data_IF_138489235730
#
_entry.id   IF_138489235730
#
_cell.length_a   1.000
_cell.length_b   1.000
_cell.length_c   1.000
_cell.angle_alpha   90.00
_cell.angle_beta   90.00
_cell.angle_gamma   90.00
#
_symmetry.space_group_name_H-M   'P 1'
#
loop_
_entity.id
_entity.type
_entity.pdbx_description
1 polymer ?
#
# COMPACT_ATOMS: atom_id res chain seq x y z
N UNK A 1 11.54 32.27 7.12
CA UNK A 1 12.10 30.98 6.65
C UNK A 1 10.35 30.81 5.63
N UNK A 2 10.55 30.14 4.53
CA UNK A 2 9.72 29.75 3.40
C UNK A 2 9.49 28.43 3.51
N UNK A 3 8.14 27.74 3.93
CA UNK A 3 7.71 26.36 2.90
C UNK A 3 7.61 26.86 1.08
N UNK A 4 8.10 26.03 0.64
CA UNK A 4 7.48 25.96 -0.86
C UNK A 4 6.90 24.81 -1.26
N UNK A 5 5.29 24.96 -1.61
CA UNK A 5 5.19 23.88 -1.70
C UNK A 5 3.98 24.00 -3.58
N UNK A 6 4.30 23.05 -4.28
CA UNK A 6 3.92 22.69 -5.82
C UNK A 6 3.12 21.31 -5.97
N UNK A 7 1.96 21.43 -5.80
CA UNK A 7 1.16 20.10 -6.42
C UNK A 7 0.99 20.24 -8.06
N UNK A 8 0.80 18.61 -8.52
CA UNK A 8 0.95 18.31 -10.24
C UNK A 8 -1.33 18.18 -9.76
N UNK A 9 -1.66 17.80 -11.32
CA UNK A 9 -2.97 17.37 -11.11
C UNK A 9 -3.25 16.21 -9.87
N UNK A 10 -4.32 16.84 -9.28
CA UNK A 10 -5.00 15.74 -8.34
C UNK A 10 -5.96 14.58 -8.76
N UNK A 11 -5.21 13.29 -8.45
CA UNK A 11 -6.58 12.23 -8.27
C UNK A 11 -7.56 12.81 -6.86
N UNK A 12 -9.02 11.58 -7.17
CA UNK A 12 -10.03 11.43 -6.30
C UNK A 12 -9.40 11.51 -5.03
N UNK A 13 -8.52 10.93 -4.18
CA UNK A 13 -7.91 10.88 -2.97
C UNK A 13 -6.70 11.16 -2.72
N UNK A 14 -5.70 11.32 -3.48
CA UNK A 14 -4.39 11.57 -3.51
C UNK A 14 -4.08 13.02 -4.40
N UNK A 15 -3.05 13.45 -4.13
CA UNK A 15 -2.18 14.41 -5.21
C UNK A 15 -0.61 14.74 -4.97
N UNK A 16 0.17 14.84 -6.38
CA UNK A 16 1.51 14.61 -5.83
C UNK A 16 2.02 16.16 -5.55
N UNK A 17 2.99 16.19 -4.54
CA UNK A 17 3.16 17.51 -3.82
C UNK A 17 4.58 17.01 -3.72
N UNK A 18 5.31 18.37 -3.94
CA UNK A 18 6.61 18.60 -3.96
C UNK A 18 6.78 19.94 -2.84
N UNK A 19 7.86 19.64 -1.80
CA UNK A 19 8.03 20.83 -0.74
C UNK A 19 9.48 20.56 -0.64
N UNK A 20 9.70 22.02 0.06
CA UNK A 20 10.73 22.40 -0.09
C UNK A 20 10.83 23.84 0.73
N UNK A 21 12.01 23.43 2.06
CA UNK A 21 11.98 24.54 3.00
C UNK A 21 13.10 25.46 2.84
N UNK A 22 13.63 26.19 3.14
CA UNK A 22 14.18 27.46 2.25
C UNK A 22 14.57 28.70 3.39
N UNK A 23 15.77 28.54 3.81
CA UNK A 23 15.74 29.47 5.14
C UNK A 23 16.95 30.94 4.14
N UNK A 24 16.81 31.94 5.11
CA UNK A 24 18.00 33.10 4.46
C UNK A 24 19.18 32.86 5.77
N UNK A 25 20.50 32.19 4.55
CA UNK A 25 21.81 32.29 5.89
C UNK A 25 22.59 33.58 4.81
N UNK A 26 23.65 34.14 5.82
CA UNK A 26 24.66 35.13 4.79
C UNK A 26 23.82 36.01 3.92
N UNK A 27 22.28 36.63 4.01
CA UNK A 27 21.72 36.94 3.39
C UNK A 27 21.28 36.19 1.81
N UNK A 28 21.70 35.03 1.29
CA UNK A 28 21.32 34.41 0.90
C UNK A 28 20.03 33.18 0.80
N UNK A 29 19.51 33.57 -0.02
CA UNK A 29 18.27 32.34 0.39
C UNK A 29 18.58 30.56 0.09
N UNK A 30 18.60 29.60 0.67
CA UNK A 30 18.90 28.45 0.96
C UNK A 30 17.79 27.26 1.26
N UNK A 31 18.07 26.12 0.20
CA UNK A 31 17.08 25.18 0.55
C UNK A 31 17.71 24.33 1.87
N UNK A 32 17.00 24.10 2.86
CA UNK A 32 17.47 23.62 3.52
C UNK A 32 16.79 22.16 4.06
N UNK A 33 15.83 21.50 3.24
CA UNK A 33 15.07 20.42 3.27
C UNK A 33 14.25 20.41 1.69
N UNK A 34 14.36 19.19 1.15
CA UNK A 34 13.41 18.84 -0.07
C UNK A 34 12.96 17.23 0.35
N UNK A 35 11.46 17.30 -0.04
CA UNK A 35 10.74 15.96 -0.45
C UNK A 35 11.25 15.28 -1.19
N UNK A 36 11.75 15.58 -2.69
CA UNK A 36 12.81 14.94 -3.33
C UNK A 36 13.79 14.22 -2.91
N UNK A 37 14.28 14.29 -1.64
CA UNK A 37 15.67 13.69 -0.99
C UNK A 37 14.82 12.27 -0.21
N UNK A 38 14.00 12.44 -0.14
CA UNK A 38 13.14 12.00 1.02
C UNK A 38 12.35 10.90 0.29
N UNK A 39 11.47 11.42 -0.24
CA UNK A 39 10.29 10.73 -1.72
C UNK A 39 11.05 10.53 -2.54
N UNK A 40 12.31 9.67 -3.14
CA UNK A 40 13.08 9.88 -5.07
C UNK A 40 11.61 9.06 -6.09
N UNK A 41 10.52 8.42 -5.43
CA UNK A 41 10.01 7.76 -6.36
C UNK A 41 8.83 8.93 -5.89
N UNK A 42 8.59 9.84 -5.49
CA UNK A 42 7.44 11.01 -5.49
C UNK A 42 6.57 11.50 -4.20
N UNK A 43 5.78 12.25 -4.17
CA UNK A 43 5.18 12.06 -2.60
C UNK A 43 3.89 12.31 -3.50
N UNK A 44 2.75 11.84 -2.97
CA UNK A 44 1.70 11.25 -3.46
C UNK A 44 0.69 11.21 -1.79
N UNK A 45 0.29 12.82 -1.21
CA UNK A 45 -0.01 13.33 -0.42
C UNK A 45 -2.32 13.21 -0.24
N UNK A 46 -2.88 12.49 0.62
CA UNK A 46 -4.09 12.69 0.55
C UNK A 46 -4.38 13.66 1.83
N UNK A 47 -3.22 13.94 2.38
CA UNK A 47 -3.73 14.62 3.58
C UNK A 47 -1.85 15.77 4.12
N UNK A 48 -2.50 17.68 4.02
CA UNK A 48 -1.09 17.44 4.23
C UNK A 48 -1.54 18.94 5.54
N UNK A 49 -1.08 18.92 6.58
CA UNK A 49 -1.35 20.00 7.97
C UNK A 49 -0.01 21.11 8.13
N UNK A 50 -0.28 22.31 7.77
CA UNK A 50 1.31 22.90 8.06
C UNK A 50 0.71 23.80 9.33
N UNK A 51 1.54 23.96 10.42
CA UNK A 51 1.93 25.23 11.26
C UNK A 51 3.38 25.39 11.80
N UNK A 52 2.80 26.43 12.55
CA UNK A 52 4.44 27.34 12.84
C UNK A 52 5.13 26.20 13.51
N UNK A 53 4.76 25.17 14.09
CA UNK A 53 5.91 24.21 14.64
C UNK A 53 5.71 22.96 14.07
N UNK A 54 5.26 22.63 12.90
CA UNK A 54 5.09 21.11 12.61
C UNK A 54 4.26 20.79 11.01
N UNK A 55 5.15 20.46 10.39
CA UNK A 55 4.37 19.86 9.06
C UNK A 55 3.86 18.23 9.38
N UNK A 56 2.69 17.73 9.45
CA UNK A 56 2.14 16.08 9.01
C UNK A 56 1.62 15.70 7.30
N UNK A 57 2.02 15.03 6.98
CA UNK A 57 2.11 14.05 5.76
C UNK A 57 1.13 13.16 5.70
N UNK A 58 0.38 13.22 5.06
CA UNK A 58 -0.43 11.52 5.26
C UNK A 58 -0.46 11.31 3.66
N UNK A 59 0.37 10.52 3.41
CA UNK A 59 1.10 9.91 2.08
C UNK A 59 0.25 8.66 1.93
N UNK A 60 -0.44 8.49 0.50
CA UNK A 60 -0.58 7.55 -0.45
C UNK A 60 0.70 5.56 -0.30
N UNK A 61 0.66 5.11 0.10
CA UNK A 61 1.46 4.26 -0.15
C UNK A 61 1.61 2.99 -1.78
N UNK A 62 2.38 3.01 -2.87
CA UNK A 62 2.56 2.61 -3.64
C UNK A 62 3.14 1.36 -3.21
N UNK A 63 2.66 0.14 -3.41
CA UNK A 63 3.36 -1.45 -2.70
C UNK A 63 2.58 -1.94 -3.90
N UNK A 64 3.69 -3.49 -4.24
CA UNK A 64 3.02 -4.64 -5.18
C UNK A 64 1.48 -4.52 -4.60
N UNK A 65 0.34 -4.76 -5.43
CA UNK A 65 -0.74 -4.89 -4.77
C UNK A 65 -1.53 -4.18 -4.70
N UNK A 66 -1.26 -2.96 -4.74
CA UNK A 66 -2.18 -1.48 -4.55
C UNK A 66 -3.04 -1.14 -5.38
N UNK A 67 -3.87 -0.48 -5.60
CA UNK A 67 -5.16 -0.60 -6.69
C UNK A 67 -5.36 0.70 -6.43
N UNK A 68 -5.51 1.77 -7.64
CA UNK A 68 -5.56 3.07 -7.45
C UNK A 68 -7.47 3.10 -7.20
N UNK A 69 -7.48 4.48 -6.28
CA UNK A 69 -9.29 4.30 -6.10
C UNK A 69 -10.12 3.39 -5.28
N UNK A 70 -9.23 2.49 -4.47
CA UNK A 70 -9.58 1.77 -3.76
C UNK A 70 -9.25 2.10 -2.13
N UNK A 71 -10.23 2.38 -1.50
CA UNK A 71 -10.56 2.85 0.03
C UNK A 71 -9.94 1.90 0.88
N UNK A 72 -9.73 2.47 2.49
CA UNK A 72 -8.83 1.75 3.19
C UNK A 72 -7.52 0.56 2.74
N UNK A 73 -6.71 1.52 1.92
CA UNK A 73 -5.62 1.13 1.20
C UNK A 73 -4.52 1.54 2.17
N UNK A 74 -3.54 0.91 2.68
CA UNK A 74 -2.21 1.54 3.37
C UNK A 74 -1.74 3.11 3.32
N UNK A 75 -2.05 3.64 4.53
CA UNK A 75 -1.65 4.80 4.20
C UNK A 75 -0.37 5.53 5.16
N UNK A 76 0.73 6.72 5.37
CA UNK A 76 1.25 6.82 6.09
C UNK A 76 1.55 7.94 6.01
N UNK A 77 1.52 8.56 7.74
CA UNK A 77 1.45 9.79 8.02
C UNK A 77 2.83 10.07 8.84
N UNK A 78 3.32 11.00 8.09
CA UNK A 78 4.90 11.22 8.67
C UNK A 78 4.80 12.66 9.26
N UNK A 79 5.27 13.03 10.21
CA UNK A 79 5.24 14.15 11.20
C UNK A 79 6.15 14.82 11.11
N UNK A 80 6.62 16.36 10.46
CA UNK A 80 8.25 16.71 11.04
C UNK A 80 7.99 18.13 11.77
N UNK A 81 9.14 18.26 12.61
CA UNK A 81 9.53 19.35 13.00
C UNK A 81 10.67 20.20 12.44
N UNK A 82 11.10 21.31 12.69
CA UNK A 82 12.65 21.73 12.75
C UNK A 82 13.33 21.08 13.73
N UNK A 83 14.67 20.88 13.03
CA UNK A 83 15.86 20.80 13.86
C UNK A 83 16.62 21.95 14.44
N UNK A 84 17.53 21.57 15.19
CA UNK A 84 18.24 22.58 15.41
C UNK A 84 19.01 23.44 14.07
N UNK A 85 19.28 23.15 13.39
CA UNK A 85 20.04 23.36 12.11
C UNK A 85 18.40 23.71 11.47
N UNK A 86 17.82 24.01 11.76
CA UNK A 86 16.48 24.24 11.27
C UNK A 86 15.76 23.59 9.73
N UNK A 87 16.54 22.66 9.32
CA UNK A 87 15.96 21.65 8.62
C UNK A 87 14.98 20.66 9.21
N UNK A 88 13.87 20.14 8.20
CA UNK A 88 12.81 19.27 8.62
C UNK A 88 13.40 18.17 9.01
N UNK A 89 13.19 17.50 10.37
CA UNK A 89 13.38 16.07 11.12
C UNK A 89 12.22 15.58 10.95
N UNK A 90 11.85 14.02 10.72
CA UNK A 90 10.78 13.57 10.61
C UNK A 90 10.87 13.06 12.47
N UNK A 91 10.25 13.37 12.62
CA UNK A 91 9.63 13.11 14.57
C UNK A 91 8.67 11.49 14.66
N UNK A 92 7.99 11.66 14.26
CA UNK A 92 6.91 10.05 14.19
C UNK A 92 6.46 9.83 12.46
N UNK A 93 6.16 8.81 12.47
CA UNK A 93 5.84 8.00 11.54
C UNK A 93 5.00 7.11 11.65
N UNK A 94 3.49 6.87 11.48
CA UNK A 94 2.33 6.06 11.76
C UNK A 94 1.73 5.44 9.98
N UNK A 95 1.58 4.23 10.51
CA UNK A 95 0.85 3.59 9.14
C UNK A 95 -0.44 3.36 9.67
N UNK A 96 -1.32 3.64 8.38
CA UNK A 96 -2.83 3.55 8.96
C UNK A 96 -3.37 2.25 7.67
N UNK A 97 -4.28 1.13 8.09
CA UNK A 97 -4.36 0.14 7.44
C UNK A 97 -3.26 -0.43 6.84
N UNK A 98 -2.04 -0.50 7.45
CA UNK A 98 -1.19 -1.44 7.25
C UNK A 98 -1.13 -2.85 6.96
N UNK A 99 -2.45 -3.41 7.36
CA UNK A 99 -2.59 -4.66 6.99
C UNK A 99 -2.76 -5.21 6.19
N UNK A 100 -3.28 -4.02 4.68
CA UNK A 100 -3.37 -4.29 3.77
C UNK A 100 -2.19 -4.29 2.72
N UNK A 101 -1.35 -3.65 3.18
CA UNK A 101 0.23 -3.88 2.63
C UNK A 101 0.62 -5.23 2.97
N UNK A 102 0.43 -5.25 3.94
CA UNK A 102 0.89 -6.67 4.57
C UNK A 102 0.44 -8.11 4.02
N UNK A 103 -0.85 -7.95 3.51
CA UNK A 103 -1.93 -8.71 3.00
C UNK A 103 -1.28 -8.64 1.56
N UNK A 104 -1.43 -7.40 0.74
CA UNK A 104 -0.91 -7.82 -0.68
C UNK A 104 0.56 -8.41 -0.69
N UNK A 105 1.20 -7.97 0.34
CA UNK A 105 2.66 -8.56 0.04
C UNK A 105 2.78 -10.30 0.37
N UNK A 106 2.15 -10.94 0.68
CA UNK A 106 1.48 -12.32 0.94
C UNK A 106 0.85 -12.82 -0.48
N UNK A 107 -0.52 -11.92 -0.95
CA UNK A 107 -1.29 -12.21 -2.10
C UNK A 107 -0.27 -12.28 -3.57
N UNK A 108 0.59 -10.91 -3.43
CA UNK A 108 1.62 -10.80 -5.03
C UNK A 108 2.58 -12.07 -4.51
N UNK A 109 3.12 -12.54 -3.63
CA UNK A 109 4.09 -13.36 -3.70
C UNK A 109 3.70 -14.63 -3.72
N UNK A 110 2.00 -15.37 -3.44
CA UNK A 110 1.35 -16.23 -3.96
C UNK A 110 0.73 -16.14 -5.30
N UNK A 111 0.43 -15.28 -5.88
CA UNK A 111 0.35 -15.65 -7.19
C UNK A 111 1.64 -15.56 -7.85
N UNK A 112 2.80 -15.08 -7.54
CA UNK A 112 4.16 -15.33 -8.08
C UNK A 112 4.82 -16.97 -7.84
N UNK A 113 4.27 -17.54 -7.16
CA UNK A 113 4.47 -18.50 -6.60
C UNK A 113 3.99 -19.52 -7.42
N UNK A 114 2.25 -19.65 -7.48
CA UNK A 114 1.73 -20.00 -8.18
C UNK A 114 1.91 -20.30 -9.60
N UNK A 115 2.37 -18.70 -10.24
CA UNK A 115 2.91 -18.82 -11.81
C UNK A 115 4.08 -19.62 -12.16
N UNK A 116 5.17 -19.41 -11.33
CA UNK A 116 6.21 -20.11 -11.27
C UNK A 116 6.47 -21.27 -10.72
N UNK A 117 5.36 -22.11 -10.39
CA UNK A 117 4.84 -23.55 -9.44
C UNK A 117 5.78 -23.97 -8.61
N UNK A 118 6.51 -22.56 -7.44
CA UNK A 118 6.85 -22.97 -6.41
C UNK A 118 6.15 -23.78 -5.51
N UNK A 119 6.25 -24.95 -5.16
CA UNK A 119 5.70 -25.32 -4.21
C UNK A 119 5.99 -25.39 -2.68
N UNK A 120 7.09 -24.43 -2.39
CA UNK A 120 7.79 -24.18 -1.34
C UNK A 120 6.78 -23.01 -0.70
N UNK A 121 6.82 -22.13 -1.37
CA UNK A 121 6.59 -20.84 -1.06
C UNK A 121 4.32 -21.02 -1.18
N UNK A 122 4.21 -21.58 -1.51
CA UNK A 122 2.94 -22.42 -1.83
C UNK A 122 2.41 -22.66 -0.47
N UNK A 123 3.44 -24.11 -0.24
CA UNK A 123 3.06 -24.63 0.91
C UNK A 123 3.21 -23.47 2.64
N UNK A 124 3.60 -22.57 2.14
CA UNK A 124 4.06 -21.80 3.42
C UNK A 124 3.00 -20.84 3.57
N UNK A 125 1.98 -20.34 2.38
CA UNK A 125 1.22 -19.38 2.12
C UNK A 125 -0.25 -19.72 2.21
N UNK A 126 0.01 -21.06 2.29
CA UNK A 126 -1.59 -22.30 2.03
C UNK A 126 -1.33 -23.26 2.42
N UNK A 127 -1.23 -23.63 4.31
CA UNK A 127 -0.70 -24.77 4.97
C UNK A 127 -1.30 -25.80 4.82
N UNK A 128 -2.90 -25.27 4.45
CA UNK A 128 -4.15 -26.62 4.24
C UNK A 128 -3.58 -27.01 2.32
N UNK A 129 -2.87 -28.45 2.54
CA UNK A 129 -2.89 -29.53 1.51
C UNK A 129 -4.21 -29.76 0.68
N UNK A 130 -4.98 -29.94 1.23
CA UNK A 130 -6.66 -30.01 0.28
C UNK A 130 -6.66 -28.72 -0.06
N UNK A 131 -7.00 -27.85 0.36
CA UNK A 131 -6.98 -26.11 -0.59
C UNK A 131 -6.01 -26.29 -1.55
N UNK A 132 -4.10 -26.37 -1.26
CA UNK A 132 -3.71 -26.27 -2.77
C UNK A 132 -3.78 -26.84 -3.43
N UNK A 133 -4.19 -28.19 -3.43
CA UNK A 133 -4.36 -29.35 -4.31
C UNK A 133 -5.30 -28.66 -5.34
N UNK A 134 -6.20 -28.02 -4.99
CA UNK A 134 -7.30 -27.56 -5.73
C UNK A 134 -7.73 -26.39 -6.52
N UNK A 135 -6.78 -25.45 -5.94
CA UNK A 135 -6.48 -24.02 -6.19
C UNK A 135 -6.25 -24.14 -8.06
N UNK A 136 -6.93 -23.52 -9.04
CA UNK A 136 -6.36 -23.34 -10.19
C UNK A 136 -5.35 -22.82 -10.32
N UNK A 137 -4.53 -23.89 -11.48
CA UNK A 137 -2.97 -22.79 -11.75
C UNK A 137 -2.96 -21.43 -12.49
N UNK A 138 -3.97 -21.29 -13.04
CA UNK A 138 -4.15 -20.15 -13.37
C UNK A 138 -4.80 -18.65 -13.29
N UNK A 139 -5.08 -19.15 -11.65
CA UNK A 139 -5.82 -18.06 -10.86
C UNK A 139 -4.58 -16.37 -11.13
N UNK A 140 -5.16 -15.59 -11.15
CA UNK A 140 -4.68 -14.48 -11.50
C UNK A 140 -5.28 -13.10 -10.69
N UNK A 141 -5.04 -12.55 -10.25
CA UNK A 141 -5.60 -10.97 -9.18
C UNK A 141 -6.38 -9.94 -9.72
N UNK A 142 -7.09 -9.89 -9.31
CA UNK A 142 -8.49 -9.10 -9.90
C UNK A 142 -7.79 -7.37 -9.30
N UNK A 143 -7.98 -6.43 -10.44
CA UNK A 143 -8.01 -5.24 -9.95
C UNK A 143 -8.87 -4.48 -9.62
N UNK A 144 -10.01 -4.95 -8.47
CA UNK A 144 -11.18 -4.84 -7.99
C UNK A 144 -10.58 -4.86 -6.35
N UNK A 145 -10.92 -3.75 -5.73
CA UNK A 145 -11.08 -3.87 -4.01
C UNK A 145 -10.89 -4.91 -3.00
N UNK A 146 -9.50 -5.21 -2.25
CA UNK A 146 -9.53 -6.37 -1.19
C UNK A 146 -10.56 -6.04 0.36
N UNK A 147 -11.79 -6.52 0.71
CA UNK A 147 -12.11 -6.20 1.61
C UNK A 147 -11.60 -7.24 2.91
N UNK A 148 -12.00 -6.03 3.79
CA UNK A 148 -11.74 -7.02 5.12
C UNK A 148 -13.02 -6.41 6.10
N UNK A 149 -13.57 -7.35 6.46
CA UNK A 149 -14.40 -7.06 7.86
C UNK A 149 -14.13 -6.42 8.90
N UNK A 150 -14.38 -4.97 9.09
CA UNK A 150 -13.93 -4.65 10.75
C UNK A 150 -14.16 -5.71 12.05
N UNK A 151 -15.13 -6.20 11.81
CA UNK A 151 -15.46 -7.20 13.12
C UNK A 151 -14.34 -7.90 13.29
N UNK A 152 -14.06 -8.85 12.04
CA UNK A 152 -12.92 -9.75 11.76
C UNK A 152 -11.63 -9.46 11.58
N UNK A 153 -11.26 -8.66 12.12
CA UNK A 153 -9.92 -7.70 11.31
C UNK A 153 -8.30 -8.69 11.42
N UNK A 154 -8.55 -9.70 11.61
CA UNK A 154 -7.47 -10.89 11.22
C UNK A 154 -8.17 -11.87 10.35
N UNK A 155 -8.84 -11.15 9.09
CA UNK A 155 -9.48 -11.93 8.36
C UNK A 155 -9.62 -10.81 6.92
N UNK A 156 -9.43 -11.36 5.59
CA UNK A 156 -9.54 -10.21 4.25
C UNK A 156 -9.40 -11.28 3.23
N UNK A 157 -10.37 -10.86 2.03
CA UNK A 157 -10.77 -11.49 0.76
C UNK A 157 -10.01 -10.93 -0.47
N UNK A 158 -9.11 -11.13 -0.82
CA UNK A 158 -8.60 -10.93 -2.07
C UNK A 158 -9.16 -11.71 -3.43
N UNK A 159 -10.10 -10.47 -4.73
CA UNK A 159 -10.27 -11.08 -5.95
C UNK A 159 -9.25 -11.91 -6.57
N UNK A 160 -9.78 -12.81 -7.43
CA UNK A 160 -8.79 -13.23 -8.30
C UNK A 160 -9.71 -13.89 -9.26
N UNK A 161 -9.20 -14.20 -10.85
CA UNK A 161 -9.62 -14.57 -11.82
C UNK A 161 -9.00 -15.93 -12.70
N UNK A 162 -10.00 -16.96 -13.10
CA UNK A 162 -9.45 -17.69 -13.91
C UNK A 162 -9.55 -17.37 -15.54
N UNK A 163 -8.81 -17.37 -16.12
CA UNK A 163 -9.04 -16.72 -17.84
C UNK A 163 -9.71 -18.10 -18.27
N UNK A 164 -10.72 -18.18 -18.87
CA UNK A 164 -11.63 -18.65 -19.47
C UNK A 164 -11.89 -18.75 -20.99
N UNK A 165 -11.80 -20.02 -21.53
CA UNK A 165 -11.90 -19.92 -23.17
C UNK A 165 -12.89 -19.10 -23.67
N UNK A 166 -14.27 -18.96 -23.11
CA UNK A 166 -15.52 -18.46 -23.55
C UNK A 166 -15.56 -17.04 -23.26
N UNK A 167 -15.21 -16.23 -22.66
CA UNK A 167 -15.41 -14.74 -22.17
C UNK A 167 -14.27 -14.62 -21.23
N UNK A 168 -14.98 -13.57 -20.18
CA UNK A 168 -14.46 -12.76 -19.10
C UNK A 168 -13.59 -13.78 -18.16
N UNK A 169 -12.97 -13.77 -17.14
CA UNK A 169 -12.70 -14.88 -16.19
C UNK A 169 -13.43 -14.98 -15.14
N UNK A 170 -13.44 -16.05 -14.36
CA UNK A 170 -14.37 -17.04 -13.95
C UNK A 170 -13.65 -16.39 -12.50
N UNK A 171 -14.59 -15.88 -12.08
CA UNK A 171 -14.51 -14.63 -10.72
C UNK A 171 -13.87 -15.86 -9.56
N UNK A 172 -13.08 -15.96 -8.98
CA UNK A 172 -12.97 -16.25 -7.24
C UNK A 172 -12.60 -15.18 -6.27
N UNK A 173 -12.58 -15.64 -4.93
CA UNK A 173 -12.46 -14.93 -3.41
C UNK A 173 -11.69 -16.26 -3.22
N UNK A 174 -10.59 -15.31 -2.52
CA UNK A 174 -9.67 -16.04 -1.87
C UNK A 174 -9.38 -14.96 -0.45
N UNK A 175 -9.77 -16.14 0.75
CA UNK A 175 -10.30 -15.94 1.80
C UNK A 175 -8.86 -15.88 2.89
N UNK A 176 -8.13 -14.65 3.20
CA UNK A 176 -6.77 -14.56 4.13
C UNK A 176 -7.40 -14.55 5.67
N UNK A 177 -6.69 -15.56 6.29
CA UNK A 177 -6.52 -15.08 7.68
C UNK A 177 -4.98 -14.81 7.92
N UNK A 178 -5.13 -13.84 9.13
CA UNK A 178 -3.53 -13.33 10.02
C UNK A 178 -3.12 -14.51 10.90
N UNK A 179 -2.01 -14.77 10.95
CA UNK A 179 -1.22 -15.61 11.53
C UNK A 179 -0.06 -14.91 12.35
N UNK A 180 0.23 -15.66 13.97
CA UNK A 180 2.00 -14.52 13.96
C UNK A 180 2.65 -14.87 12.83
N UNK A 181 3.01 -15.24 11.82
CA UNK A 181 3.67 -15.74 10.82
C UNK A 181 3.48 -14.57 9.55
N UNK A 182 2.27 -13.75 9.62
CA UNK A 182 1.74 -13.20 8.48
C UNK A 182 0.43 -13.80 7.99
N UNK A 183 0.09 -13.21 6.38
CA UNK A 183 -1.32 -13.47 6.02
C UNK A 183 -0.92 -14.71 5.39
N UNK A 184 -2.20 -16.07 5.47
CA UNK A 184 -2.60 -17.08 4.96
C UNK A 184 -3.66 -17.41 4.22
N UNK A 185 -3.33 -18.20 3.07
CA UNK A 185 -4.96 -18.77 2.51
C UNK A 185 -5.76 -19.66 3.28
N UNK A 186 -6.80 -19.65 3.22
CA UNK A 186 -7.80 -20.17 4.33
C UNK A 186 -8.76 -20.98 3.63
N UNK A 187 -9.30 -20.21 2.64
CA UNK A 187 -10.29 -20.76 1.67
C UNK A 187 -9.93 -19.94 0.41
N UNK A 188 -10.95 -20.72 -0.63
CA UNK A 188 -10.50 -20.61 -1.80
C UNK A 188 -12.06 -20.83 -2.65
N UNK A 189 -12.88 -20.25 -3.44
CA UNK A 189 -14.07 -20.72 -4.12
C UNK A 189 -13.98 -19.51 -5.27
N UNK A 190 -14.72 -20.58 -6.58
CA UNK A 190 -15.40 -19.79 -7.59
C UNK A 190 -16.71 -18.74 -7.09
N UNK A 191 -16.74 -17.69 -7.47
CA UNK A 191 -18.20 -17.08 -6.66
C UNK A 191 -19.18 -17.49 -7.97
N UNK A 192 -20.16 -18.26 -7.21
CA UNK A 192 -21.12 -18.43 -7.64
C UNK A 192 -22.31 -17.33 -8.45
N UNK A 193 -22.46 -16.95 -9.70
CA UNK A 193 -23.58 -16.28 -10.13
C UNK A 193 -24.84 -16.84 -9.91
#
# INVERSE_FOLDING_TARGET
>A
EFLLAWSGEAGPQSWPLRLELWRVRDGQLMPVWRSVDRYPEGLWVSHMDVTADRIVLRRELRYPGWKPGCDVQAEQEDRYRADARGALALVSRQVFNGWHRDLQRSATRFFAALAAGDRKTLAELVPDASLRARLPRALVPEPVCDSQNPDTPSTAIVAAGVPAPSGGPVPWSLWWGRTPAGWRLTAAAPVLE
#
